data_IF_514977839039
#
_entry.id   IF_514977839039
#
_cell.length_a   1.000
_cell.length_b   1.000
_cell.length_c   1.000
_cell.angle_alpha   90.00
_cell.angle_beta   90.00
_cell.angle_gamma   90.00
#
_symmetry.space_group_name_H-M   'P 1'
#
loop_
_entity.id
_entity.type
_entity.pdbx_description
1 polymer ?
#
# COMPACT_ATOMS: atom_id res chain seq x y z
N UNK A 1 -21.33 -13.52 -0.72
CA UNK A 1 -19.99 -13.90 -0.80
C UNK A 1 -19.06 -12.68 -1.05
N UNK A 2 -19.07 -11.59 -0.03
CA UNK A 2 -18.26 -10.27 0.46
C UNK A 2 -17.09 -10.59 0.04
N UNK A 3 -16.32 -9.95 -0.92
CA UNK A 3 -14.89 -10.51 -1.15
C UNK A 3 -14.32 -8.73 -0.80
N UNK A 4 -14.20 -8.04 0.26
CA UNK A 4 -13.36 -6.97 0.51
C UNK A 4 -13.09 -6.72 2.02
N UNK A 5 -13.05 -7.64 2.66
CA UNK A 5 -12.30 -7.83 4.17
C UNK A 5 -11.23 -7.49 4.30
N UNK A 6 -10.05 -7.83 3.21
CA UNK A 6 -8.57 -8.73 3.17
C UNK A 6 -7.84 -6.94 2.94
N UNK A 7 -7.92 -6.23 2.70
CA UNK A 7 -7.26 -5.06 2.08
C UNK A 7 -6.83 -3.87 3.36
N UNK A 8 -8.03 -4.13 4.64
CA UNK A 8 -7.40 -3.39 5.51
C UNK A 8 -6.89 -4.06 7.26
N UNK A 9 -6.16 -5.03 6.87
CA UNK A 9 -5.17 -5.69 8.12
C UNK A 9 -3.77 -5.12 7.84
N UNK A 10 -3.22 -4.15 7.69
CA UNK A 10 -1.84 -3.52 7.44
C UNK A 10 -1.80 -3.20 8.27
N UNK A 11 -2.45 -2.55 9.17
CA UNK A 11 -2.25 -1.67 10.09
C UNK A 11 -2.72 -1.82 11.92
N UNK A 12 -1.12 -2.26 12.49
CA UNK A 12 -1.43 -2.26 14.34
C UNK A 12 -0.41 -1.41 14.19
N UNK A 13 -1.00 0.00 14.71
CA UNK A 13 0.33 1.23 15.23
C UNK A 13 0.94 0.08 16.10
N UNK A 14 2.22 0.31 16.38
CA UNK A 14 3.39 -0.27 17.28
C UNK A 14 4.06 1.49 18.06
N UNK A 15 3.40 1.50 19.49
CA UNK A 15 3.34 2.35 19.93
C UNK A 15 4.86 3.28 20.23
N UNK A 16 5.67 3.03 19.17
CA UNK A 16 7.06 3.82 19.34
C UNK A 16 7.99 4.61 18.01
N UNK A 17 7.40 5.83 18.80
CA UNK A 17 8.50 6.88 18.29
C UNK A 17 9.10 7.29 16.57
N UNK A 18 8.12 6.31 15.55
CA UNK A 18 9.16 6.17 14.59
C UNK A 18 7.69 6.05 13.47
N UNK A 19 6.19 6.42 14.27
CA UNK A 19 5.09 6.09 13.23
C UNK A 19 5.20 7.31 12.55
N UNK A 20 5.08 8.16 12.34
CA UNK A 20 4.60 9.52 11.58
C UNK A 20 4.96 8.96 9.88
N UNK A 21 6.57 8.68 9.62
CA UNK A 21 6.99 8.59 8.49
C UNK A 21 6.60 6.86 8.09
N UNK A 22 6.81 5.86 9.11
CA UNK A 22 5.88 4.21 8.95
C UNK A 22 4.56 4.67 8.20
N UNK A 23 3.74 5.71 8.95
CA UNK A 23 2.02 5.87 8.84
C UNK A 23 1.86 6.29 7.43
N UNK A 24 2.50 7.52 7.05
CA UNK A 24 2.87 8.16 5.82
C UNK A 24 2.82 7.40 4.80
N UNK A 25 3.79 6.29 5.23
CA UNK A 25 4.44 5.18 4.13
C UNK A 25 3.54 4.55 3.80
N UNK A 26 2.59 3.80 4.91
CA UNK A 26 1.66 2.56 4.71
C UNK A 26 0.30 3.82 4.08
N UNK A 27 0.01 4.37 4.26
CA UNK A 27 -1.04 5.58 3.71
C UNK A 27 -0.69 5.84 1.96
N UNK A 28 0.62 6.35 1.59
CA UNK A 28 0.67 6.37 0.50
C UNK A 28 0.69 4.86 -0.54
N UNK A 29 1.16 3.64 0.28
CA UNK A 29 1.08 2.63 -0.19
C UNK A 29 -0.23 2.08 -0.60
N UNK A 30 -1.11 2.33 0.64
CA UNK A 30 -2.38 2.35 0.12
C UNK A 30 -3.02 3.16 -1.10
N UNK A 31 -3.18 4.29 -1.20
CA UNK A 31 -3.47 4.96 -2.09
C UNK A 31 -2.61 4.84 -3.21
N UNK A 32 -1.44 3.83 -3.35
CA UNK A 32 -1.21 3.45 -4.76
C UNK A 32 -1.79 2.46 -4.91
N UNK A 33 -2.21 0.93 -4.25
CA UNK A 33 -3.11 0.20 -4.41
C UNK A 33 -4.08 0.69 -4.97
N UNK A 34 -4.84 1.74 -4.43
CA UNK A 34 -6.03 2.20 -4.88
C UNK A 34 -6.04 2.36 -6.22
N UNK A 35 -5.15 3.37 -6.50
CA UNK A 35 -5.14 3.63 -7.95
C UNK A 35 -4.59 3.02 -8.70
N UNK A 36 -4.01 1.61 -8.53
CA UNK A 36 -3.65 0.54 -9.40
C UNK A 36 -5.03 -0.22 -9.74
N UNK A 37 -6.20 -0.19 -8.74
CA UNK A 37 -7.34 -0.89 -8.90
C UNK A 37 -8.22 -0.01 -9.87
N UNK A 38 -8.12 1.13 -9.72
CA UNK A 38 -9.16 2.31 -10.87
C UNK A 38 -8.24 2.23 -11.40
N UNK A 39 -6.82 2.44 -11.99
CA UNK A 39 -6.53 2.88 -13.23
C UNK A 39 -6.39 2.08 -14.62
N UNK A 40 -7.11 2.54 -15.36
CA UNK A 40 -6.84 1.81 -17.12
C UNK A 40 -5.92 0.29 -17.29
N UNK A 41 -6.14 -0.47 -18.26
CA UNK A 41 -5.46 -1.76 -18.31
C UNK A 41 -3.96 -1.10 -18.56
N UNK A 42 -4.55 0.17 -19.54
CA UNK A 42 -2.65 0.92 -19.93
C UNK A 42 -2.26 1.75 -18.65
N UNK A 43 -2.68 2.09 -18.10
CA UNK A 43 -1.78 2.91 -16.88
C UNK A 43 -1.69 2.29 -15.78
N UNK A 44 -2.53 0.53 -15.76
CA UNK A 44 -1.74 -0.25 -14.45
C UNK A 44 0.11 -0.71 -14.43
N UNK A 45 0.40 -0.71 -15.76
CA UNK A 45 1.69 -0.76 -15.79
C UNK A 45 2.68 0.15 -15.27
N UNK A 46 2.10 1.81 -15.01
CA UNK A 46 3.05 2.86 -14.66
C UNK A 46 3.16 2.50 -13.15
N UNK A 47 1.70 2.27 -12.63
CA UNK A 47 1.23 2.07 -11.05
C UNK A 47 2.23 1.00 -10.79
N UNK A 48 1.98 -0.08 -11.26
CA UNK A 48 2.98 -1.07 -10.90
C UNK A 48 4.39 -1.02 -10.61
N UNK A 49 4.76 -0.46 -11.63
CA UNK A 49 6.15 0.07 -11.80
C UNK A 49 6.63 0.79 -10.36
N UNK A 50 5.63 2.18 -9.97
CA UNK A 50 5.90 2.75 -8.92
C UNK A 50 5.51 1.78 -7.60
N UNK A 51 4.60 0.57 -6.58
CA UNK A 51 4.71 -0.30 -5.89
C UNK A 51 5.96 -1.00 -6.31
N UNK A 52 6.25 -1.41 -7.58
CA UNK A 52 7.69 -2.09 -6.83
C UNK A 52 9.11 -1.87 -6.35
N UNK A 53 8.32 -0.33 -6.45
CA UNK A 53 9.93 0.40 -5.64
C UNK A 53 9.36 0.32 -4.32
N UNK A 54 8.52 0.26 -3.76
CA UNK A 54 8.11 0.20 -2.50
C UNK A 54 8.06 -1.63 -1.87
N UNK A 55 8.28 -2.29 -2.64
CA UNK A 55 8.36 -4.19 -2.69
C UNK A 55 9.46 -4.07 -1.63
N UNK A 56 10.70 -3.61 -1.75
CA UNK A 56 11.91 -3.97 -0.95
C UNK A 56 10.88 -3.75 1.12
N UNK A 57 10.70 -2.79 0.98
CA UNK A 57 10.11 -2.64 2.22
C UNK A 57 8.92 -3.31 2.81
N UNK A 58 8.23 -3.82 2.06
CA UNK A 58 7.03 -4.75 2.55
C UNK A 58 7.98 -6.02 3.28
N UNK A 59 8.98 -6.48 2.78
CA UNK A 59 9.42 -8.10 3.06
C UNK A 59 10.02 -7.68 4.48
N UNK A 60 10.05 -6.49 4.62
CA UNK A 60 10.70 -6.06 6.54
C UNK A 60 9.53 -5.68 7.64
N UNK A 61 8.00 -6.25 7.20
CA UNK A 61 6.87 -6.34 8.09
C UNK A 61 6.72 -7.39 8.55
#
# INVERSE_FOLDING_TARGET
MSKTDNIIKLYEPSSKGNDSERDAYVQELQRLLACYQLASSDDKNVVWAVLNKYAPHIDTI
#
